data_IF_946259562518
#
_entry.id   IF_946259562518
#
_cell.length_a   1.000
_cell.length_b   1.000
_cell.length_c   1.000
_cell.angle_alpha   90.00
_cell.angle_beta   90.00
_cell.angle_gamma   90.00
#
_symmetry.space_group_name_H-M   'P 1'
#
loop_
_entity.id
_entity.type
_entity.pdbx_description
1 polymer ?
#
# COMPACT_ATOMS: atom_id res chain seq x y z
N UNK A 1 18.41 6.94 0.03
CA UNK A 1 16.72 6.95 0.50
C UNK A 1 17.24 6.79 2.61
N UNK A 2 17.87 5.06 2.31
CA UNK A 2 17.75 4.73 3.78
C UNK A 2 18.78 5.39 4.95
N UNK A 3 19.91 5.69 4.07
CA UNK A 3 20.86 6.25 5.02
C UNK A 3 20.29 7.73 5.27
N UNK A 4 19.83 8.61 4.43
CA UNK A 4 19.24 9.90 4.72
C UNK A 4 18.07 9.55 5.83
N UNK A 5 17.64 8.44 6.24
CA UNK A 5 16.37 8.08 6.67
C UNK A 5 14.80 9.02 5.98
N UNK A 6 15.00 8.81 4.73
CA UNK A 6 13.52 9.85 3.99
C UNK A 6 12.96 8.51 3.91
N UNK A 7 11.72 8.43 3.65
CA UNK A 7 10.70 7.71 3.55
C UNK A 7 10.45 8.00 2.40
N UNK A 8 9.71 6.71 1.15
CA UNK A 8 10.00 6.52 0.01
C UNK A 8 8.53 6.81 -0.12
N UNK A 9 7.27 7.52 -0.81
CA UNK A 9 6.11 7.83 -1.41
C UNK A 9 5.91 6.73 -3.03
N UNK A 10 5.12 6.32 -2.85
CA UNK A 10 4.80 5.20 -4.32
C UNK A 10 3.83 5.58 -4.66
N UNK A 11 3.98 6.33 -6.37
CA UNK A 11 2.56 6.79 -6.53
C UNK A 11 2.50 6.31 -8.02
N UNK A 12 1.30 5.55 -8.26
CA UNK A 12 1.02 5.79 -9.68
C UNK A 12 1.03 6.60 -10.36
N UNK A 13 2.16 6.21 -12.26
CA UNK A 13 2.47 7.45 -13.10
C UNK A 13 0.88 7.75 -13.15
N UNK A 14 1.72 9.22 -14.40
CA UNK A 14 -0.04 9.84 -15.02
C UNK A 14 -0.59 8.81 -16.17
N UNK A 15 0.18 7.75 -16.43
CA UNK A 15 -0.33 6.76 -17.44
C UNK A 15 0.30 5.66 -17.01
N UNK A 16 -0.64 4.70 -16.67
CA UNK A 16 -0.75 3.15 -16.05
C UNK A 16 -0.59 2.46 -17.07
N UNK A 17 -0.56 0.89 -16.51
CA UNK A 17 -0.41 0.03 -17.66
C UNK A 17 -1.47 -0.45 -17.92
N UNK A 18 -1.67 -0.87 -19.24
CA UNK A 18 -3.17 -0.96 -19.55
C UNK A 18 -4.18 0.03 -19.95
N UNK A 19 -3.67 1.12 -19.42
CA UNK A 19 -4.59 2.76 -19.80
C UNK A 19 -4.92 3.12 -20.82
N UNK A 20 -4.36 1.97 -22.22
CA UNK A 20 -5.29 1.84 -23.59
C UNK A 20 -6.24 1.58 -23.75
N UNK A 21 -6.74 0.56 -22.61
CA UNK A 21 -8.05 -0.09 -22.52
C UNK A 21 -9.28 0.33 -21.09
N UNK A 22 -8.89 1.32 -20.79
CA UNK A 22 -9.44 2.16 -19.46
C UNK A 22 -9.78 3.87 -19.93
N UNK A 23 -9.61 3.62 -20.81
CA UNK A 23 -9.70 5.75 -21.48
C UNK A 23 -10.93 6.19 -21.02
N UNK A 24 -12.12 5.14 -21.38
CA UNK A 24 -13.52 5.68 -20.93
C UNK A 24 -13.94 5.71 -19.22
N UNK A 25 -14.99 6.17 -19.00
CA UNK A 25 -15.34 5.73 -17.73
C UNK A 25 -14.47 6.05 -16.43
N UNK A 26 -13.71 7.10 -16.91
CA UNK A 26 -12.81 7.36 -15.83
C UNK A 26 -11.83 6.03 -15.00
N UNK A 27 -11.97 5.17 -15.65
CA UNK A 27 -11.24 3.57 -15.29
C UNK A 27 -9.95 4.19 -15.23
N UNK A 28 -8.78 4.36 -15.96
CA UNK A 28 -7.91 4.75 -15.97
C UNK A 28 -7.17 5.08 -14.45
N UNK A 29 -8.19 6.26 -13.93
CA UNK A 29 -7.73 6.69 -12.49
C UNK A 29 -8.30 5.61 -11.26
N UNK A 30 -9.61 5.36 -11.32
CA UNK A 30 -10.31 4.59 -10.32
C UNK A 30 -10.12 3.14 -10.71
N UNK A 31 -9.52 2.27 -11.85
CA UNK A 31 -9.06 0.66 -11.94
C UNK A 31 -7.49 1.05 -11.90
N UNK A 32 -7.35 1.39 -12.98
CA UNK A 32 -6.09 1.32 -13.40
C UNK A 32 -4.80 1.57 -12.29
N UNK A 33 -4.85 2.90 -11.97
CA UNK A 33 -3.72 3.65 -10.91
C UNK A 33 -3.72 2.54 -9.96
N UNK A 34 -4.67 2.08 -9.22
CA UNK A 34 -4.46 1.01 -7.76
C UNK A 34 -3.95 -0.34 -8.60
N UNK A 35 -3.88 -0.75 -9.54
CA UNK A 35 -3.80 -1.65 -9.90
C UNK A 35 -1.94 -1.80 -11.00
N UNK A 36 -2.20 -0.68 -11.04
CA UNK A 36 -0.47 -0.38 -11.09
C UNK A 36 0.83 -0.08 -10.64
N UNK A 37 0.21 0.47 -9.10
CA UNK A 37 0.53 0.86 -7.87
C UNK A 37 0.84 -0.99 -7.29
N UNK A 38 0.01 -1.56 -7.10
CA UNK A 38 -0.19 -2.98 -6.60
C UNK A 38 0.98 -3.75 -7.21
N UNK A 39 1.12 -3.65 -8.40
CA UNK A 39 2.10 -4.23 -9.40
C UNK A 39 3.56 -3.59 -8.94
N UNK A 40 3.39 -2.55 -8.85
CA UNK A 40 5.09 -2.14 -8.28
C UNK A 40 5.47 -2.46 -6.89
N UNK A 41 4.89 -2.56 -5.94
CA UNK A 41 4.98 -2.93 -4.66
C UNK A 41 5.26 -4.19 -5.01
N UNK A 42 4.36 -4.71 -5.66
CA UNK A 42 4.82 -6.52 -5.80
C UNK A 42 5.88 -6.97 -6.23
N UNK A 43 5.93 -6.15 -7.75
CA UNK A 43 7.56 -6.32 -8.00
C UNK A 43 8.71 -6.05 -7.05
N UNK A 44 8.40 -4.71 -6.08
CA UNK A 44 9.44 -4.43 -5.14
C UNK A 44 9.90 -5.31 -4.52
N UNK A 45 8.91 -6.27 -3.55
CA UNK A 45 8.80 -7.04 -2.70
C UNK A 45 9.67 -8.65 -3.85
N UNK A 46 8.81 -9.08 -5.00
CA UNK A 46 9.65 -9.98 -5.78
C UNK A 46 10.94 -10.05 -6.04
N UNK A 47 11.17 -8.91 -6.32
CA UNK A 47 12.53 -8.63 -6.85
C UNK A 47 13.60 -8.08 -5.65
N UNK A 48 13.12 -8.25 -4.28
CA UNK A 48 14.33 -8.54 -3.16
C UNK A 48 14.60 -7.20 -2.90
N UNK A 49 14.06 -6.09 -3.10
CA UNK A 49 14.11 -4.73 -2.65
C UNK A 49 13.86 -4.43 -1.25
N UNK A 50 13.04 -4.66 -0.76
CA UNK A 50 12.83 -4.70 0.87
C UNK A 50 13.38 -5.67 1.52
N UNK A 51 14.30 -6.96 0.97
CA UNK A 51 15.17 -7.66 1.58
C UNK A 51 16.99 -6.82 1.90
N UNK A 52 17.00 -6.30 0.55
CA UNK A 52 18.04 -5.77 0.76
C UNK A 52 18.36 -4.79 1.51
N UNK A 53 17.11 -3.79 1.54
CA UNK A 53 16.82 -2.20 2.11
C UNK A 53 15.99 -2.39 3.32
N UNK A 54 16.13 -3.42 4.06
CA UNK A 54 15.17 -3.64 5.19
C UNK A 54 15.20 -2.44 5.68
N UNK A 55 15.44 -1.52 5.74
CA UNK A 55 15.60 -0.28 6.81
C UNK A 55 15.14 1.03 5.64
N UNK A 56 14.17 0.58 5.19
CA UNK A 56 13.77 2.06 3.73
C UNK A 56 12.19 1.56 4.73
N UNK A 57 11.86 3.06 4.82
CA UNK A 57 10.24 3.19 5.00
C UNK A 57 9.81 3.18 3.49
N UNK A 58 9.24 2.97 3.27
CA UNK A 58 8.04 2.78 1.87
C UNK A 58 6.74 3.25 2.10
N UNK A 59 6.19 3.97 1.32
CA UNK A 59 4.62 4.70 1.47
C UNK A 59 4.04 3.90 0.35
N UNK A 60 3.05 3.37 0.56
CA UNK A 60 2.06 2.93 -0.96
C UNK A 60 0.68 3.76 -1.09
N UNK A 61 0.63 4.74 -2.28
CA UNK A 61 -0.43 5.17 -2.34
C UNK A 61 -1.79 4.25 -2.42
N UNK A 62 -3.05 4.72 -2.09
CA UNK A 62 -3.95 4.10 -2.60
C UNK A 62 -4.24 2.84 -1.54
N UNK A 63 -3.96 2.39 -0.75
CA UNK A 63 -3.58 0.92 0.29
C UNK A 63 -2.63 0.24 -0.54
N UNK A 64 -1.96 0.89 -1.68
CA UNK A 64 -1.03 -0.04 -1.82
C UNK A 64 -1.44 -0.81 -3.27
N UNK A 65 -3.10 -0.11 -3.61
CA UNK A 65 -3.86 -0.92 -4.72
C UNK A 65 -4.10 -2.10 -4.24
N UNK A 66 -4.66 -2.45 -3.23
CA UNK A 66 -5.31 -3.96 -2.84
C UNK A 66 -4.07 -4.71 -2.71
N UNK A 67 -2.93 -4.35 -2.27
CA UNK A 67 -1.60 -5.61 -2.46
C UNK A 67 -2.05 -6.39 -0.96
N UNK A 68 -2.73 -5.87 -0.13
CA UNK A 68 -3.67 -6.67 1.30
C UNK A 68 -4.34 -7.39 0.44
N UNK A 69 -5.10 -7.80 -0.06
CA UNK A 69 -5.96 -8.37 -0.38
C UNK A 69 -5.56 -9.97 -1.24
N UNK A 70 -4.52 -9.39 -2.62
CA UNK A 70 -3.89 -10.28 -3.49
C UNK A 70 -2.79 -10.92 -2.77
N UNK A 71 -2.01 -10.33 -1.48
CA UNK A 71 -0.79 -10.92 -0.72
C UNK A 71 -0.51 -12.77 -0.58
N UNK A 72 -1.98 -13.44 0.03
CA UNK A 72 -2.21 -14.57 -0.04
C UNK A 72 -1.82 -15.44 -1.63
N UNK A 73 -2.19 -14.69 -2.58
CA UNK A 73 -2.14 -15.50 -4.10
C UNK A 73 -0.52 -15.65 -4.35
N UNK A 74 0.08 -14.25 -3.79
CA UNK A 74 1.46 -14.01 -4.01
C UNK A 74 2.24 -15.29 -3.43
N UNK A 75 2.07 -15.17 -1.60
CA UNK A 75 2.73 -16.69 -1.10
C UNK A 75 2.32 -17.64 -1.88
N UNK A 76 1.04 -18.18 -2.05
CA UNK A 76 0.97 -19.31 -3.19
C UNK A 76 2.10 -19.30 -4.22
N UNK A 77 2.14 -18.36 -4.72
CA UNK A 77 3.44 -18.13 -6.29
C UNK A 77 4.72 -18.74 -5.09
N UNK A 78 5.12 -17.99 -3.72
CA UNK A 78 6.48 -18.63 -3.15
C UNK A 78 6.27 -20.26 -2.86
N UNK A 79 5.20 -20.69 -2.65
CA UNK A 79 5.19 -21.66 -2.08
C UNK A 79 5.32 -23.00 -3.23
N UNK A 80 5.04 -22.62 -4.37
CA UNK A 80 4.74 -23.32 -5.51
C UNK A 80 6.54 -23.70 -6.16
N UNK A 81 7.03 -22.12 -6.08
CA UNK A 81 8.27 -22.51 -6.89
C UNK A 81 8.14 -22.74 -8.01
N UNK A 82 9.49 -23.41 -8.48
CA UNK A 82 9.93 -24.52 -9.55
C UNK A 82 8.50 -25.37 -9.92
N UNK A 83 8.32 -25.34 -8.97
CA UNK A 83 7.14 -27.02 -9.38
C UNK A 83 6.01 -26.50 -10.75
N UNK A 84 5.73 -24.99 -10.13
CA UNK A 84 4.61 -24.64 -11.12
C UNK A 84 4.85 -23.36 -12.98
N UNK A 85 5.86 -24.31 -12.90
CA UNK A 85 6.87 -23.31 -14.11
C UNK A 85 6.37 -23.60 -15.60
N UNK A 86 5.11 -24.87 -15.57
CA UNK A 86 4.79 -25.15 -16.37
C UNK A 86 3.65 -24.86 -16.93
N UNK A 87 2.99 -24.10 -15.80
CA UNK A 87 1.58 -23.12 -15.60
C UNK A 87 2.03 -21.71 -16.47
N UNK A 88 2.84 -20.90 -17.25
CA UNK A 88 3.18 -19.73 -17.85
C UNK A 88 4.68 -19.69 -17.76
N UNK A 89 4.58 -18.53 -18.05
CA UNK A 89 5.66 -17.59 -17.53
C UNK A 89 6.40 -17.44 -16.18
N UNK A 90 7.60 -17.96 -15.86
CA UNK A 90 7.89 -18.45 -14.37
C UNK A 90 9.22 -17.76 -14.26
N UNK A 91 9.81 -16.59 -13.08
CA UNK A 91 11.30 -16.23 -12.80
C UNK A 91 10.93 -16.86 -11.29
N UNK A 92 12.29 -17.20 -11.16
CA UNK A 92 12.60 -17.27 -9.62
C UNK A 92 12.42 -15.40 -8.99
N UNK A 93 11.86 -16.02 -7.71
CA UNK A 93 11.50 -14.64 -6.77
C UNK A 93 13.02 -14.39 -5.84
N UNK A 94 13.14 -13.50 -5.58
CA UNK A 94 14.67 -12.75 -5.23
C UNK A 94 14.35 -12.63 -3.60
N UNK A 95 13.39 -13.47 -2.93
CA UNK A 95 13.36 -13.06 -1.51
C UNK A 95 13.42 -14.21 -0.90
N UNK A 96 13.60 -14.12 0.35
CA UNK A 96 13.74 -15.37 1.26
C UNK A 96 12.97 -15.53 2.31
N UNK A 97 11.87 -14.46 2.33
CA UNK A 97 10.64 -15.37 3.00
C UNK A 97 9.39 -15.01 1.92
N UNK A 98 8.10 -15.79 2.43
CA UNK A 98 6.95 -15.13 2.08
C UNK A 98 6.87 -13.83 1.59
N UNK A 99 6.04 -13.29 0.72
CA UNK A 99 5.73 -11.80 -0.05
C UNK A 99 5.07 -11.17 1.12
N UNK A 100 4.08 -12.13 1.68
CA UNK A 100 3.83 -11.26 3.26
C UNK A 100 4.52 -10.75 4.27
N UNK A 101 5.50 -11.25 4.39
CA UNK A 101 6.49 -10.88 5.43
C UNK A 101 6.94 -9.73 4.95
N UNK A 102 7.22 -9.20 3.81
CA UNK A 102 7.81 -7.87 3.58
C UNK A 102 6.68 -6.51 3.54
N UNK A 103 5.84 -6.87 4.08
CA UNK A 103 4.72 -5.69 4.40
C UNK A 103 4.78 -5.21 5.20
N UNK A 104 5.44 -5.84 6.54
CA UNK A 104 5.86 -5.02 7.64
C UNK A 104 6.98 -4.11 7.06
N UNK A 105 7.38 -3.38 6.01
CA UNK A 105 8.72 -2.48 5.45
C UNK A 105 7.56 -1.44 4.80
N UNK A 106 6.41 -1.38 5.07
CA UNK A 106 5.46 -0.83 4.23
C UNK A 106 4.56 -0.11 4.89
N UNK A 107 4.19 1.37 4.62
CA UNK A 107 3.01 2.03 5.37
C UNK A 107 2.30 1.89 4.30
N UNK A 108 0.74 2.28 4.63
CA UNK A 108 -0.16 2.75 3.41
C UNK A 108 -0.86 3.88 3.74
N UNK A 109 -1.35 4.48 2.75
CA UNK A 109 -2.44 5.61 2.80
C UNK A 109 -4.04 4.90 2.68
N UNK A 110 -4.50 5.68 3.66
CA UNK A 110 -6.36 5.23 3.38
C UNK A 110 -6.91 5.57 2.92
N UNK A 111 -6.15 5.91 1.15
CA UNK A 111 -7.15 6.88 0.07
C UNK A 111 -7.74 5.55 -0.73
N UNK A 112 -8.57 4.76 -0.33
CA UNK A 112 -9.69 3.83 -0.74
C UNK A 112 -10.90 4.13 -1.01
N UNK A 113 -11.68 5.27 -0.29
CA UNK A 113 -12.90 5.46 0.19
C UNK A 113 -14.06 4.09 -0.17
N UNK A 114 -13.42 2.97 0.89
CA UNK A 114 -13.93 2.14 0.70
C UNK A 114 -13.28 1.21 2.34
N UNK A 115 -14.50 1.20 3.16
CA UNK A 115 -14.33 0.92 4.54
C UNK A 115 -13.82 -0.35 4.72
N UNK A 116 -14.43 -1.46 3.98
CA UNK A 116 -13.96 -2.57 3.98
C UNK A 116 -12.74 -2.94 3.32
N UNK A 117 -12.40 -2.27 2.13
CA UNK A 117 -11.14 -2.67 2.02
C UNK A 117 -9.77 -1.64 3.25
N UNK A 118 -10.55 -0.93 3.62
CA UNK A 118 -9.24 -0.62 4.84
C UNK A 118 -9.53 -1.43 5.90
N UNK A 119 -10.35 -2.15 6.16
CA UNK A 119 -10.34 -3.73 7.15
C UNK A 119 -9.58 -4.46 6.77
N UNK A 120 -9.80 -5.40 5.74
CA UNK A 120 -8.74 -5.74 4.84
C UNK A 120 -7.16 -5.24 5.33
N UNK A 121 -6.84 -4.74 4.46
CA UNK A 121 -5.28 -3.77 4.99
C UNK A 121 -5.16 -3.71 6.35
N UNK A 122 -6.00 -2.92 7.45
CA UNK A 122 -5.81 -3.13 9.02
C UNK A 122 -5.64 -4.40 9.15
N UNK A 123 -7.07 -5.37 9.00
CA UNK A 123 -6.33 -6.82 9.45
C UNK A 123 -5.32 -7.54 8.73
N UNK A 124 -4.71 -7.13 7.67
CA UNK A 124 -3.50 -7.62 6.84
C UNK A 124 -1.95 -7.50 7.70
N UNK A 125 -2.18 -5.58 8.05
CA UNK A 125 -0.69 -5.34 8.19
C UNK A 125 -0.41 -4.39 9.56
N UNK A 126 -2.06 -4.45 10.31
CA UNK A 126 -2.35 -3.57 12.00
C UNK A 126 -2.31 -2.02 11.41
N UNK A 127 -2.83 -1.66 12.37
CA UNK A 127 -3.35 0.10 12.47
C UNK A 127 -1.98 0.89 12.52
N UNK A 128 -0.73 0.16 12.92
CA UNK A 128 0.25 0.84 12.50
C UNK A 128 1.46 1.02 11.45
N UNK A 129 1.01 0.48 10.75
CA UNK A 129 1.18 0.46 8.98
C UNK A 129 0.12 1.35 8.10
N UNK A 130 -1.29 1.78 8.63
CA UNK A 130 -2.23 2.93 7.83
C UNK A 130 -1.99 4.05 8.39
N UNK A 131 -1.78 4.96 7.14
CA UNK A 131 -1.87 6.24 7.46
C UNK A 131 -2.63 7.39 6.82
N UNK A 132 -3.18 8.25 7.71
CA UNK A 132 -4.27 8.98 7.14
C UNK A 132 -4.29 9.50 5.41
N UNK A 133 -4.73 9.53 4.36
CA UNK A 133 -4.27 10.31 3.00
C UNK A 133 -5.70 10.66 2.53
N UNK A 134 -5.72 11.79 1.85
CA UNK A 134 -6.86 12.19 0.93
C UNK A 134 -6.62 12.14 -0.19
N UNK A 135 -5.48 12.88 -0.78
CA UNK A 135 -5.32 12.94 -2.36
C UNK A 135 -5.38 14.32 -2.39
N UNK A 136 -5.76 15.27 -1.80
CA UNK A 136 -5.61 16.55 -1.60
C UNK A 136 -4.52 17.10 -2.55
N UNK A 137 -4.73 18.02 -3.56
CA UNK A 137 -5.59 18.94 -4.27
C UNK A 137 -6.42 18.32 -4.64
N UNK A 138 -5.99 17.06 -5.51
CA UNK A 138 -7.21 16.57 -6.41
C UNK A 138 -8.56 16.22 -6.02
N UNK A 139 -8.49 15.61 -4.92
CA UNK A 139 -9.69 15.08 -4.06
C UNK A 139 -10.12 16.05 -3.47
N UNK A 140 -9.96 17.34 -2.71
CA UNK A 140 -10.28 17.74 -1.82
C UNK A 140 -12.13 17.78 -1.58
N UNK A 141 -13.18 17.99 -2.32
CA UNK A 141 -13.91 17.49 -1.94
C UNK A 141 -14.76 16.01 -1.47
N UNK A 142 -13.70 15.41 -1.47
CA UNK A 142 -13.75 13.86 -0.71
C UNK A 142 -12.97 14.13 0.42
N UNK A 143 -12.77 14.81 1.06
CA UNK A 143 -12.20 15.14 2.08
C UNK A 143 -12.53 14.71 3.43
N UNK A 144 -13.86 15.32 3.07
CA UNK A 144 -14.79 14.75 4.55
C UNK A 144 -15.26 13.33 4.46
N UNK A 145 -15.31 12.74 3.42
CA UNK A 145 -15.45 11.23 3.18
C UNK A 145 -14.25 10.43 3.70
N UNK A 146 -13.05 10.64 3.23
CA UNK A 146 -11.71 10.35 3.92
C UNK A 146 -11.74 10.38 5.30
N UNK A 147 -12.27 10.94 5.69
CA UNK A 147 -12.45 11.55 7.49
C UNK A 147 -13.40 10.58 8.12
N UNK A 148 -14.70 10.59 7.39
CA UNK A 148 -15.29 9.68 8.38
C UNK A 148 -15.77 8.45 8.45
N UNK A 149 -14.81 8.30 7.14
CA UNK A 149 -14.59 6.48 7.07
C UNK A 149 -13.43 5.92 7.98
N UNK A 150 -12.42 6.67 8.46
CA UNK A 150 -11.72 6.53 9.64
C UNK A 150 -12.90 6.68 11.09
N UNK A 151 -13.05 7.11 11.08
CA UNK A 151 -13.93 7.73 12.06
C UNK A 151 -14.76 6.64 12.35
N UNK A 152 -15.26 6.48 11.15
CA UNK A 152 -16.47 4.56 11.19
C UNK A 152 -16.08 3.49 11.59
N UNK A 153 -14.27 3.66 11.54
CA UNK A 153 -14.08 2.06 11.59
C UNK A 153 -14.51 1.17 13.15
N UNK A 154 -14.57 0.17 12.93
CA UNK A 154 -14.92 -0.59 14.25
C UNK A 154 -13.94 -0.81 14.61
N UNK A 155 -13.26 -0.24 15.17
CA UNK A 155 -11.76 -0.25 15.89
C UNK A 155 -11.91 0.84 17.09
N UNK A 156 -11.00 0.63 18.04
CA UNK A 156 -10.70 1.51 19.10
C UNK A 156 -9.70 3.03 18.79
N UNK A 157 -10.23 3.79 19.92
CA UNK A 157 -9.55 5.17 19.63
C UNK A 157 -7.72 5.17 19.61
N UNK A 158 -7.43 4.44 20.16
CA UNK A 158 -6.12 4.34 19.83
C UNK A 158 -5.67 4.14 18.19
N UNK A 159 -6.09 3.16 17.86
CA UNK A 159 -6.26 2.46 16.76
C UNK A 159 -6.29 3.80 15.57
N UNK A 160 -7.55 4.55 15.84
CA UNK A 160 -8.21 5.87 14.93
C UNK A 160 -6.82 7.03 14.87
N UNK A 161 -6.55 7.34 16.10
CA UNK A 161 -5.53 7.74 16.57
C UNK A 161 -4.01 7.47 15.52
N UNK A 162 -3.48 6.48 15.81
CA UNK A 162 -2.25 5.92 15.27
C UNK A 162 -2.69 5.91 13.58
N UNK A 163 -3.97 6.08 13.19
CA UNK A 163 -3.79 6.61 11.63
C UNK A 163 -4.43 8.05 11.25
N UNK A 164 -4.36 8.59 11.73
CA UNK A 164 -4.88 9.94 11.68
C UNK A 164 -3.80 10.85 11.87
N UNK A 165 -2.69 10.46 13.01
CA UNK A 165 -1.36 11.18 12.81
C UNK A 165 -0.30 10.33 13.23
N UNK A 166 -0.38 9.82 14.48
CA UNK A 166 1.07 9.07 15.43
C UNK A 166 1.74 8.34 14.10
N UNK A 167 1.22 7.46 12.99
CA UNK A 167 2.07 6.97 12.17
C UNK A 167 2.54 7.70 11.40
N UNK A 168 2.17 9.03 10.93
CA UNK A 168 2.69 9.68 10.41
C UNK A 168 3.81 10.68 10.61
N UNK A 169 3.53 10.96 12.01
CA UNK A 169 4.43 11.68 12.85
C UNK A 169 5.75 10.99 13.40
N UNK A 170 5.61 9.39 13.28
CA UNK A 170 6.53 8.74 13.58
C UNK A 170 7.02 8.75 12.15
N UNK A 171 6.68 8.42 10.87
CA UNK A 171 7.25 7.87 10.20
C UNK A 171 8.20 9.40 9.58
N UNK A 172 7.72 10.43 9.91
CA UNK A 172 8.08 11.72 8.68
C UNK A 172 8.87 12.10 10.48
N UNK A 173 9.22 11.68 10.95
CA UNK A 173 9.87 12.35 12.27
C UNK A 173 9.41 14.02 12.75
N UNK A 174 8.45 14.21 12.87
CA UNK A 174 7.68 14.89 13.25
C UNK A 174 7.08 15.23 14.71
N UNK A 175 7.93 16.32 15.72
CA UNK A 175 7.20 16.26 16.71
C UNK A 175 5.59 16.62 16.91
N UNK A 176 5.11 16.53 17.73
CA UNK A 176 3.63 16.84 17.94
C UNK A 176 3.78 18.02 18.24
N UNK A 177 3.41 19.02 17.54
CA UNK A 177 2.96 20.49 17.82
C UNK A 177 1.40 20.55 18.50
N UNK A 178 1.59 20.80 19.97
CA UNK A 178 0.73 21.03 20.68
C UNK A 178 0.21 22.41 20.25
N UNK A 179 -1.33 22.09 19.26
CA UNK A 179 -1.92 23.13 19.21
C UNK A 179 -2.65 23.29 20.59
#
# INVERSE_FOLDING_TARGET
LTDLKVPLMIHAPSVGFGEERMREYRLASSVGRPFDECLSIARLIVRGVLEEFHDIKVVGCHLGGGICEVIGRMDYAYELGDAAAGLGSYEPLMISRPPSYYLKHIYFDTVSYHQPAIMCALETVGANRLVFGSDAPPLLPLLPRARKIIENLPVGQPEKEAIFSLNALELLRLSEKRR
#
